data_IF_697538818090
#
_entry.id   IF_697538818090
#
_cell.length_a   1.000
_cell.length_b   1.000
_cell.length_c   1.000
_cell.angle_alpha   90.00
_cell.angle_beta   90.00
_cell.angle_gamma   90.00
#
_symmetry.space_group_name_H-M   'P 1'
#
loop_
_entity.id
_entity.type
_entity.pdbx_description
1 polymer ?
#
# COMPACT_ATOMS: atom_id res chain seq x y z
N UNK A 1 7.24 31.03 -11.58
CA UNK A 1 6.52 30.07 -11.10
C UNK A 1 6.21 29.14 -11.31
N UNK A 2 6.49 27.91 -11.22
CA UNK A 2 6.10 26.40 -12.04
C UNK A 2 4.33 26.85 -11.79
N UNK A 3 3.25 26.85 -13.13
CA UNK A 3 2.49 26.85 -13.09
C UNK A 3 1.68 25.39 -13.90
N UNK A 4 0.78 24.58 -12.76
CA UNK A 4 0.25 23.38 -12.67
C UNK A 4 -1.52 23.61 -12.91
N UNK A 5 -1.65 22.71 -13.66
CA UNK A 5 -3.25 22.10 -13.68
C UNK A 5 -3.51 20.93 -13.58
N UNK A 6 -4.22 20.40 -12.80
CA UNK A 6 -4.23 19.29 -12.41
C UNK A 6 -6.16 18.59 -12.34
N UNK A 7 -6.06 17.94 -13.07
CA UNK A 7 -7.22 16.94 -13.19
C UNK A 7 -7.91 16.38 -12.31
N UNK A 8 -8.18 16.89 -10.89
CA UNK A 8 -8.39 15.67 -9.85
C UNK A 8 -9.01 15.14 -9.59
N UNK A 9 -9.90 14.14 -10.74
CA UNK A 9 -11.09 13.32 -10.62
C UNK A 9 -10.59 12.29 -9.80
N UNK A 10 -9.46 12.00 -8.95
CA UNK A 10 -9.00 10.58 -8.34
C UNK A 10 -8.69 11.12 -6.82
N UNK A 11 -8.31 10.15 -5.95
CA UNK A 11 -7.68 10.45 -4.60
C UNK A 11 -6.58 10.88 -4.76
N UNK A 12 -5.78 10.42 -5.79
CA UNK A 12 -4.14 10.74 -6.09
C UNK A 12 -3.86 12.12 -6.48
N UNK A 13 -5.12 12.71 -8.00
CA UNK A 13 -5.37 13.52 -8.30
C UNK A 13 -5.64 15.13 -6.78
N UNK A 14 -6.33 14.16 -5.74
CA UNK A 14 -6.34 15.41 -4.63
C UNK A 14 -5.24 15.42 -3.89
N UNK A 15 -4.31 14.22 -3.45
CA UNK A 15 -3.03 14.45 -2.98
C UNK A 15 -1.83 14.97 -3.59
N UNK A 16 -2.08 15.26 -4.79
CA UNK A 16 -1.02 15.69 -5.66
C UNK A 16 -1.50 17.40 -5.65
N UNK A 17 -2.48 17.54 -5.88
CA UNK A 17 -2.70 19.11 -5.91
C UNK A 17 -2.43 19.71 -3.97
N UNK A 18 -2.51 18.99 -3.18
CA UNK A 18 -2.34 19.48 -2.35
C UNK A 18 -0.68 19.62 -1.87
N UNK A 19 0.17 18.50 -2.40
CA UNK A 19 1.64 18.18 -2.19
C UNK A 19 2.02 19.48 -3.17
N UNK A 20 1.58 19.75 -4.30
CA UNK A 20 1.60 21.03 -5.02
C UNK A 20 1.39 22.43 -4.55
N UNK A 21 0.44 22.21 -3.68
CA UNK A 21 -0.01 23.97 -2.91
C UNK A 21 0.87 23.98 -1.90
N UNK A 22 1.21 23.05 -1.10
CA UNK A 22 2.52 22.96 -0.13
C UNK A 22 4.26 23.52 -0.59
N UNK A 23 4.01 23.43 -1.94
CA UNK A 23 5.55 24.07 -2.62
C UNK A 23 5.95 25.37 -2.34
N UNK A 24 6.87 25.42 -2.39
CA UNK A 24 7.28 27.30 -2.34
C UNK A 24 7.02 28.07 -3.88
N UNK A 25 6.61 28.70 -4.48
CA UNK A 25 7.06 29.44 -5.35
C UNK A 25 6.29 28.90 -7.09
N UNK A 26 5.41 27.73 -6.31
CA UNK A 26 4.33 27.27 -7.52
C UNK A 26 2.66 27.94 -7.12
N UNK A 27 2.43 27.77 -8.15
CA UNK A 27 0.59 27.73 -9.08
C UNK A 27 0.14 26.23 -9.39
N UNK A 28 -1.32 26.62 -8.48
CA UNK A 28 -1.67 25.21 -8.64
C UNK A 28 -3.18 25.88 -8.76
N UNK A 29 -4.15 25.39 -10.01
CA UNK A 29 -5.16 24.83 -10.68
C UNK A 29 -5.33 23.48 -10.37
N UNK A 30 -7.15 23.16 -10.32
CA UNK A 30 -7.63 21.81 -10.39
C UNK A 30 -8.94 22.18 -10.94
N UNK A 31 -8.66 20.85 -11.78
CA UNK A 31 -10.07 20.55 -12.86
C UNK A 31 -10.83 19.91 -11.73
N UNK A 32 -12.07 19.48 -11.90
CA UNK A 32 -13.13 18.63 -11.11
C UNK A 32 -14.23 18.59 -12.08
N UNK A 33 -15.08 17.58 -12.42
CA UNK A 33 -16.08 17.21 -12.90
C UNK A 33 -17.70 17.92 -11.72
N UNK A 34 -17.47 17.74 -10.88
CA UNK A 34 -18.58 17.82 -9.88
C UNK A 34 -18.29 18.82 -8.58
N UNK A 35 -19.05 19.88 -7.91
CA UNK A 35 -19.52 20.76 -7.06
C UNK A 35 -18.75 19.94 -5.72
N UNK A 36 -19.45 18.84 -5.72
CA UNK A 36 -18.66 17.99 -4.58
C UNK A 36 -17.33 18.23 -4.64
N UNK A 37 -16.25 17.19 -5.81
CA UNK A 37 -14.85 17.37 -5.98
C UNK A 37 -14.35 18.90 -5.68
N UNK A 38 -14.95 19.75 -5.62
CA UNK A 38 -14.24 20.92 -5.63
C UNK A 38 -13.91 21.21 -3.81
N UNK A 39 -14.72 20.57 -2.83
CA UNK A 39 -14.81 20.90 -1.47
C UNK A 39 -14.29 20.05 -1.23
N UNK A 40 -13.56 18.83 -1.61
CA UNK A 40 -12.18 17.95 -1.17
C UNK A 40 -10.89 18.45 -1.45
N UNK A 41 -10.53 19.49 -1.90
CA UNK A 41 -9.65 20.32 -2.46
C UNK A 41 -9.43 21.40 -1.41
N UNK A 42 -7.88 21.59 -1.24
CA UNK A 42 -6.84 22.59 -0.22
C UNK A 42 -7.82 24.15 -0.63
N UNK A 43 -8.16 25.24 0.46
CA UNK A 43 -8.57 26.08 0.31
C UNK A 43 -6.93 26.94 -0.50
N UNK A 44 -7.77 28.22 -1.26
CA UNK A 44 -6.68 28.64 -2.22
C UNK A 44 -6.78 28.49 -3.77
N UNK A 45 -6.60 27.12 -3.68
CA UNK A 45 -6.46 26.57 -4.95
C UNK A 45 -7.38 27.12 -5.96
N UNK A 46 -7.13 27.79 -7.40
CA UNK A 46 -8.32 27.92 -8.04
C UNK A 46 -8.83 26.50 -8.93
N UNK A 47 -10.05 26.77 -8.63
CA UNK A 47 -10.61 25.11 -9.55
C UNK A 47 -12.04 25.70 -10.52
N UNK A 48 -11.91 24.73 -11.26
CA UNK A 48 -12.46 24.83 -12.76
C UNK A 48 -13.31 23.91 -12.66
N UNK A 49 -14.87 23.56 -12.11
CA UNK A 49 -15.60 22.85 -11.79
C UNK A 49 -16.54 22.45 -13.33
N UNK A 50 -15.99 22.92 -14.10
CA UNK A 50 -16.88 23.15 -15.59
C UNK A 50 -16.63 21.92 -16.79
N UNK A 51 -17.78 21.27 -17.52
CA UNK A 51 -17.55 20.18 -18.30
C UNK A 51 -16.75 21.07 -19.66
N UNK A 52 -15.28 21.32 -20.12
CA UNK A 52 -14.40 21.37 -21.19
C UNK A 52 -14.70 20.43 -22.01
N UNK A 53 -14.44 20.80 -23.19
CA UNK A 53 -14.30 19.86 -24.49
C UNK A 53 -12.82 20.34 -24.86
N UNK A 54 -12.11 19.58 -25.90
CA UNK A 54 -11.00 20.23 -25.98
C UNK A 54 -10.70 21.41 -26.95
N UNK A 55 -11.81 22.14 -27.21
CA UNK A 55 -11.16 23.50 -28.02
C UNK A 55 -10.96 24.64 -26.76
N UNK A 56 -12.51 24.58 -25.62
CA UNK A 56 -12.53 25.17 -24.34
C UNK A 56 -11.47 24.49 -23.77
N UNK A 57 -10.52 23.50 -23.48
CA UNK A 57 -9.78 23.18 -22.63
C UNK A 57 -8.18 23.99 -22.92
N UNK A 58 -8.39 24.10 -24.36
CA UNK A 58 -7.00 24.31 -25.22
C UNK A 58 -7.02 26.10 -24.84
N UNK A 59 -7.79 26.61 -25.05
CA UNK A 59 -7.93 27.90 -24.35
C UNK A 59 -7.95 28.24 -23.40
N UNK A 60 -8.42 27.64 -22.54
CA UNK A 60 -7.58 27.74 -20.74
C UNK A 60 -6.14 27.47 -20.88
N UNK A 61 -5.62 26.51 -21.65
CA UNK A 61 -4.60 25.87 -21.01
C UNK A 61 -3.74 27.35 -21.58
N UNK A 62 -3.74 28.21 -22.98
CA UNK A 62 -3.16 29.12 -23.67
C UNK A 62 -3.58 30.44 -22.38
N UNK A 63 -4.42 30.65 -22.20
CA UNK A 63 -4.90 31.97 -21.48
C UNK A 63 -4.02 32.15 -20.29
N UNK A 64 -4.12 30.95 -19.33
CA UNK A 64 -3.44 30.46 -18.37
C UNK A 64 -1.86 30.31 -18.08
N UNK A 65 -1.54 29.91 -19.45
CA UNK A 65 -0.07 29.62 -19.42
C UNK A 65 0.52 28.01 -18.61
N UNK A 66 -0.38 27.16 -18.55
CA UNK A 66 0.38 26.44 -17.48
C UNK A 66 1.68 25.44 -18.01
N UNK A 67 2.66 25.32 -16.90
CA UNK A 67 4.20 24.58 -17.55
C UNK A 67 3.78 23.08 -17.34
N UNK A 68 2.70 22.77 -17.19
CA UNK A 68 2.48 20.98 -16.60
C UNK A 68 1.19 20.61 -16.66
N UNK A 69 0.41 20.11 -17.40
CA UNK A 69 -1.03 19.75 -16.91
C UNK A 69 -0.64 18.12 -16.47
N UNK A 70 -1.36 17.50 -15.32
CA UNK A 70 -1.46 16.44 -14.40
C UNK A 70 -2.79 15.64 -14.91
N UNK A 71 -2.45 14.74 -15.63
CA UNK A 71 -4.62 14.35 -15.27
C UNK A 71 -4.41 13.14 -15.08
N UNK A 72 -5.08 13.17 -13.79
CA UNK A 72 -5.26 12.54 -12.77
C UNK A 72 -7.12 12.16 -12.66
N UNK A 73 -7.72 11.93 -14.19
CA UNK A 73 -9.30 11.58 -14.28
C UNK A 73 -9.29 10.17 -13.66
N UNK A 74 -10.56 9.88 -13.46
CA UNK A 74 -10.86 8.56 -13.42
C UNK A 74 -10.77 7.37 -14.52
N UNK A 75 -10.23 6.45 -14.35
CA UNK A 75 -10.10 5.46 -15.69
C UNK A 75 -11.45 5.36 -16.34
N UNK A 76 -12.49 5.77 -16.45
CA UNK A 76 -13.96 5.55 -16.32
C UNK A 76 -13.68 6.77 -17.36
N UNK A 77 -13.24 7.66 -17.08
CA UNK A 77 -13.04 9.24 -18.07
C UNK A 77 -12.17 9.25 -19.64
N UNK A 78 -12.77 7.99 -20.56
CA UNK A 78 -11.83 8.11 -20.83
C UNK A 78 -11.64 9.40 -22.14
N UNK A 79 -13.10 9.68 -22.37
CA UNK A 79 -13.22 11.29 -23.23
C UNK A 79 -12.87 12.31 -22.94
N UNK A 80 -12.59 12.27 -20.94
CA UNK A 80 -11.97 13.36 -20.93
C UNK A 80 -10.26 13.57 -20.65
N UNK A 81 -9.86 12.10 -20.68
CA UNK A 81 -8.67 12.24 -20.70
C UNK A 81 -7.91 12.17 -22.10
N UNK A 82 -8.47 12.16 -23.13
CA UNK A 82 -8.54 12.26 -24.97
C UNK A 82 -8.84 13.95 -24.75
N UNK A 83 -9.61 14.62 -24.50
CA UNK A 83 -9.78 15.81 -24.29
C UNK A 83 -8.78 16.60 -23.94
N UNK A 84 -8.18 16.06 -22.96
CA UNK A 84 -6.66 16.42 -22.16
C UNK A 84 -5.35 16.21 -22.76
N UNK A 85 -5.59 15.41 -23.21
CA UNK A 85 -4.83 14.86 -24.30
C UNK A 85 -4.62 15.60 -25.63
N UNK A 86 -5.46 15.75 -26.58
CA UNK A 86 -5.69 16.63 -27.53
C UNK A 86 -5.38 18.21 -26.94
N UNK A 87 -5.76 18.95 -26.08
CA UNK A 87 -5.29 20.14 -25.81
C UNK A 87 -3.76 20.25 -25.20
N UNK A 88 -3.50 19.64 -24.51
CA UNK A 88 -2.47 19.43 -24.30
C UNK A 88 -1.02 19.59 -25.57
N UNK A 89 -1.33 18.32 -26.76
CA UNK A 89 -0.82 18.34 -27.68
C UNK A 89 -0.97 20.15 -28.40
N UNK A 90 -2.22 20.44 -28.47
CA UNK A 90 -2.54 21.73 -29.48
C UNK A 90 -1.84 23.05 -28.69
N UNK A 91 -1.60 22.87 -27.81
CA UNK A 91 -0.94 24.12 -27.05
C UNK A 91 0.64 23.92 -26.58
N UNK A 92 0.79 22.93 -27.05
CA UNK A 92 2.60 22.57 -26.44
C UNK A 92 2.86 22.42 -25.22
N UNK A 93 1.41 22.11 -24.05
CA UNK A 93 1.88 22.07 -23.23
C UNK A 93 2.27 20.47 -22.61
N UNK A 94 3.37 20.78 -21.87
CA UNK A 94 3.68 19.48 -20.90
C UNK A 94 2.36 18.77 -20.69
N UNK A 95 2.58 16.75 -20.80
CA UNK A 95 1.36 16.23 -20.07
C UNK A 95 1.85 15.33 -19.10
N UNK A 96 1.32 15.43 -17.96
CA UNK A 96 1.70 13.75 -17.23
C UNK A 96 0.14 13.01 -16.65
N UNK A 97 0.55 11.60 -17.16
CA UNK A 97 -0.72 11.11 -16.50
C UNK A 97 -0.66 10.39 -15.38
N UNK A 98 -1.43 10.27 -14.35
CA UNK A 98 -1.20 9.12 -13.46
C UNK A 98 -1.83 8.22 -13.71
N UNK A 99 -1.17 7.02 -13.65
CA UNK A 99 -1.60 5.55 -13.67
C UNK A 99 -1.62 5.29 -11.88
N UNK A 100 -2.85 4.29 -12.09
CA UNK A 100 -3.25 3.83 -10.74
C UNK A 100 -2.76 2.59 -10.77
N UNK A 101 -2.23 1.73 -9.65
CA UNK A 101 -2.03 0.23 -9.96
C UNK A 101 -3.23 -0.14 -9.96
N UNK A 102 -3.36 -0.97 -11.10
CA UNK A 102 -4.19 -1.97 -10.60
C UNK A 102 -4.28 -3.07 -9.69
N UNK A 103 -4.65 -3.01 -9.05
CA UNK A 103 -5.04 -4.04 -7.46
C UNK A 103 -5.25 -5.24 -8.50
N UNK A 104 -4.73 -6.03 -8.54
CA UNK A 104 -4.90 -7.54 -9.43
C UNK A 104 -4.98 -8.57 -8.25
N UNK A 105 -6.45 -8.94 -7.60
CA UNK A 105 -6.41 -9.65 -6.54
C UNK A 105 -5.50 -11.30 -6.94
N UNK A 106 -4.92 -11.77 -6.68
CA UNK A 106 -3.53 -12.92 -6.73
C UNK A 106 -5.19 -14.34 -7.01
N UNK A 107 -4.36 -15.15 -8.03
CA UNK A 107 -5.68 -16.09 -8.29
C UNK A 107 -6.25 -15.94 -9.32
N UNK A 108 -6.78 -14.64 -10.14
CA UNK A 108 -7.67 -14.49 -11.27
C UNK A 108 -6.46 -13.81 -12.64
N UNK A 109 -7.61 -14.19 -13.96
CA UNK A 109 -7.51 -13.92 -15.27
C UNK A 109 -7.65 -12.44 -15.73
N UNK A 110 -6.90 -11.52 -15.52
CA UNK A 110 -7.43 -10.29 -16.03
C UNK A 110 -7.07 -9.89 -17.56
N UNK A 111 -8.31 -9.22 -18.40
CA UNK A 111 -8.64 -9.46 -19.58
C UNK A 111 -8.62 -7.96 -19.60
N UNK A 112 -8.36 -7.10 -20.81
CA UNK A 112 -8.92 -5.98 -21.63
C UNK A 112 -10.25 -5.78 -21.80
N UNK A 113 -10.66 -6.63 -22.27
CA UNK A 113 -12.80 -7.04 -23.03
C UNK A 113 -13.28 -7.98 -23.33
N UNK A 114 -14.67 -7.71 -23.31
CA UNK A 114 -15.31 -9.20 -23.82
C UNK A 114 -14.77 -9.93 -24.46
N UNK A 115 -14.35 -9.31 -25.58
CA UNK A 115 -13.54 -10.30 -26.75
C UNK A 115 -12.33 -11.23 -26.56
N UNK A 116 -11.33 -10.89 -25.30
CA UNK A 116 -10.60 -11.29 -24.38
C UNK A 116 -10.96 -12.52 -24.00
N UNK A 117 -11.81 -12.09 -22.85
CA UNK A 117 -12.30 -12.64 -22.43
C UNK A 117 -12.71 -14.34 -22.84
N UNK A 118 -13.78 -13.89 -24.20
CA UNK A 118 -13.99 -14.55 -25.20
C UNK A 118 -12.55 -15.88 -25.45
N UNK A 119 -12.21 -15.23 -25.85
CA UNK A 119 -10.60 -15.69 -26.34
C UNK A 119 -9.81 -16.55 -25.38
N UNK A 120 -9.85 -16.75 -23.74
CA UNK A 120 -9.22 -16.96 -23.05
C UNK A 120 -10.37 -18.47 -22.98
N UNK A 121 -11.70 -17.97 -22.46
CA UNK A 121 -12.68 -19.05 -22.95
C UNK A 121 -12.84 -20.33 -23.46
N UNK A 122 -12.03 -19.73 -24.94
CA UNK A 122 -12.11 -20.77 -26.17
C UNK A 122 -10.80 -21.29 -25.57
N UNK A 123 -9.63 -21.80 -25.07
CA UNK A 123 -8.79 -22.37 -24.81
C UNK A 123 -8.33 -23.05 -23.20
N UNK A 124 -10.46 -23.14 -22.52
CA UNK A 124 -10.51 -24.13 -21.34
C UNK A 124 -11.84 -24.51 -21.43
N UNK A 125 -12.02 -25.27 -20.70
CA UNK A 125 -12.96 -26.41 -20.47
C UNK A 125 -13.58 -26.30 -19.41
N UNK A 126 -14.87 -26.22 -19.06
CA UNK A 126 -15.96 -26.87 -18.09
C UNK A 126 -16.97 -25.33 -18.13
N UNK A 127 -18.14 -25.38 -17.43
CA UNK A 127 -18.95 -24.80 -17.41
C UNK A 127 -18.81 -22.93 -17.01
N UNK A 128 -18.95 -22.28 -17.27
CA UNK A 128 -19.00 -20.39 -17.50
C UNK A 128 -20.32 -20.11 -16.83
N UNK A 129 -20.42 -19.39 -15.59
CA UNK A 129 -20.52 -18.23 -14.70
C UNK A 129 -20.69 -16.80 -15.09
N UNK A 130 -21.53 -16.32 -16.37
CA UNK A 130 -21.05 -15.03 -17.10
C UNK A 130 -22.06 -13.83 -16.19
N UNK A 131 -21.37 -13.00 -15.87
CA UNK A 131 -21.87 -12.13 -14.56
C UNK A 131 -22.23 -10.66 -15.30
N UNK A 132 -21.41 -10.21 -16.62
CA UNK A 132 -21.10 -9.36 -17.65
C UNK A 132 -22.47 -8.94 -17.64
N UNK A 133 -23.71 -9.28 -17.73
CA UNK A 133 -24.68 -8.46 -17.95
C UNK A 133 -25.42 -8.58 -19.80
N UNK A 134 -26.34 -8.41 -20.21
CA UNK A 134 -26.78 -9.17 -21.31
C UNK A 134 -26.42 -8.03 -22.94
N UNK A 135 -25.43 -6.68 -22.48
CA UNK A 135 -24.68 -6.12 -23.29
C UNK A 135 -23.69 -6.34 -23.87
N UNK A 136 -22.94 -7.71 -23.34
CA UNK A 136 -21.34 -7.72 -24.36
C UNK A 136 -21.81 -9.38 -24.43
N UNK A 137 -23.38 -10.14 -24.47
CA UNK A 137 -23.47 -11.10 -25.05
C UNK A 137 -22.92 -11.89 -26.04
N UNK A 138 -22.76 -10.75 -27.15
CA UNK A 138 -22.41 -11.28 -28.72
C UNK A 138 -20.63 -11.28 -28.42
N UNK A 139 -19.88 -10.73 -27.68
CA UNK A 139 -18.17 -11.10 -27.35
C UNK A 139 -17.87 -12.97 -27.36
N UNK A 140 -19.20 -13.34 -26.78
CA UNK A 140 -19.40 -15.29 -26.22
C UNK A 140 -19.96 -15.83 -26.75
N UNK A 141 -20.86 -15.15 -28.66
CA UNK A 141 -21.25 -16.54 -29.15
C UNK A 141 -20.21 -16.81 -30.07
N UNK A 142 -18.74 -16.32 -29.58
CA UNK A 142 -17.55 -17.24 -30.55
C UNK A 142 -16.69 -18.04 -29.73
N UNK A 143 -16.98 -18.48 -28.83
CA UNK A 143 -16.95 -19.58 -27.55
C UNK A 143 -17.17 -21.06 -27.56
N UNK A 144 -16.13 -21.75 -28.27
CA UNK A 144 -16.80 -23.40 -28.46
C UNK A 144 -17.81 -23.95 -27.69
N UNK A 145 -18.81 -24.22 -28.16
CA UNK A 145 -19.67 -24.96 -27.43
C UNK A 145 -20.74 -23.93 -25.97
N UNK A 146 -20.87 -22.65 -26.44
CA UNK A 146 -21.13 -21.35 -25.92
C UNK A 146 -22.70 -21.97 -25.30
N UNK A 147 -23.43 -22.42 -26.09
CA UNK A 147 -25.03 -22.69 -26.12
C UNK A 147 -25.31 -24.18 -24.80
N UNK A 148 -24.16 -24.64 -24.49
CA UNK A 148 -24.53 -25.56 -23.54
C UNK A 148 -23.04 -25.25 -21.76
N UNK A 149 -22.41 -24.20 -22.19
CA UNK A 149 -21.19 -23.96 -21.65
C UNK A 149 -21.73 -22.58 -20.81
N UNK A 150 -21.88 -21.70 -21.04
CA UNK A 150 -22.15 -20.04 -21.03
C UNK A 150 -23.86 -20.13 -20.37
N UNK A 151 -23.39 -19.50 -18.91
CA UNK A 151 -24.57 -19.11 -17.94
C UNK A 151 -24.84 -17.92 -18.07
N UNK A 152 -25.40 -16.88 -18.59
CA UNK A 152 -25.81 -15.94 -18.61
C UNK A 152 -26.63 -15.35 -17.48
N UNK A 153 -25.98 -14.43 -16.75
CA UNK A 153 -26.90 -13.81 -15.31
C UNK A 153 -26.99 -12.41 -15.84
N UNK A 154 -28.51 -12.51 -16.37
CA UNK A 154 -29.11 -10.72 -16.44
C UNK A 154 -29.99 -10.33 -16.24
N UNK A 155 -30.43 -8.95 -16.58
CA UNK A 155 -31.45 -8.53 -15.08
C UNK A 155 -33.11 -9.13 -15.84
N UNK A 156 -33.92 -9.25 -14.94
CA UNK A 156 -35.05 -9.87 -15.23
C UNK A 156 -35.61 -9.17 -16.19
N UNK A 157 -35.22 -8.42 -17.10
CA UNK A 157 -36.48 -7.65 -18.56
C UNK A 157 -36.42 -8.37 -19.35
N UNK A 158 -37.82 -8.43 -20.29
CA UNK A 158 -38.20 -8.96 -21.66
C UNK A 158 -37.03 -8.70 -22.22
N UNK A 159 -36.18 -7.80 -22.55
CA UNK A 159 -35.46 -7.00 -23.69
C UNK A 159 -34.46 -7.69 -23.09
N UNK A 160 -33.84 -8.24 -22.28
CA UNK A 160 -32.06 -8.88 -21.95
C UNK A 160 -32.84 -10.43 -21.43
N UNK A 161 -33.72 -11.24 -21.54
CA UNK A 161 -34.31 -12.21 -22.18
C UNK A 161 -34.39 -12.51 -23.28
N UNK A 162 -35.07 -11.91 -23.64
CA UNK A 162 -35.32 -11.86 -25.29
C UNK A 162 -33.63 -12.12 -26.10
N UNK A 163 -32.59 -10.93 -25.88
CA UNK A 163 -31.15 -11.01 -26.36
C UNK A 163 -30.31 -11.96 -25.74
N UNK A 164 -30.92 -12.62 -24.72
CA UNK A 164 -30.23 -14.36 -24.47
C UNK A 164 -30.49 -14.87 -25.74
N UNK A 165 -32.02 -15.01 -26.19
CA UNK A 165 -32.42 -16.29 -27.16
C UNK A 165 -31.85 -15.75 -28.40
N UNK A 166 -31.76 -14.55 -28.78
CA UNK A 166 -31.75 -14.22 -29.92
C UNK A 166 -30.21 -15.02 -30.21
N UNK A 167 -28.96 -14.55 -29.43
CA UNK A 167 -27.74 -15.28 -29.33
C UNK A 167 -27.72 -16.27 -29.73
N UNK A 168 -29.06 -17.43 -29.45
CA UNK A 168 -28.93 -19.06 -29.16
C UNK A 168 -28.37 -19.31 -28.00
N UNK A 169 -28.41 -18.67 -26.89
CA UNK A 169 -28.07 -19.40 -25.41
C UNK A 169 -29.52 -19.98 -25.05
N UNK A 170 -29.32 -21.51 -24.41
CA UNK A 170 -30.52 -22.35 -24.27
C UNK A 170 -30.94 -21.48 -23.20
N UNK A 171 -32.40 -21.28 -23.42
CA UNK A 171 -33.44 -21.05 -22.07
C UNK A 171 -33.12 -21.42 -20.95
N UNK A 172 -32.85 -23.07 -20.52
CA UNK A 172 -32.54 -23.35 -19.30
C UNK A 172 -30.84 -22.56 -18.59
N UNK A 173 -29.85 -22.13 -19.34
CA UNK A 173 -28.69 -21.78 -19.10
C UNK A 173 -28.95 -20.29 -18.87
N UNK A 174 -29.82 -19.75 -18.65
CA UNK A 174 -30.12 -18.10 -18.65
C UNK A 174 -30.71 -17.97 -17.43
N UNK A 175 -29.96 -17.19 -16.12
CA UNK A 175 -30.41 -16.86 -15.37
C UNK A 175 -30.88 -15.32 -15.07
N UNK A 176 -32.04 -14.75 -15.46
CA UNK A 176 -32.64 -13.92 -14.69
C UNK A 176 -33.30 -12.96 -13.47
N UNK A 177 -32.06 -12.38 -13.10
CA UNK A 177 -31.87 -12.01 -11.87
C UNK A 177 -31.37 -10.70 -11.26
N UNK A 178 -32.26 -10.18 -10.13
CA UNK A 178 -31.57 -8.97 -10.36
C UNK A 178 -30.49 -8.56 -8.67
N UNK A 179 -29.85 -8.01 -9.16
CA UNK A 179 -28.46 -8.39 -8.04
C UNK A 179 -28.97 -7.05 -6.66
N UNK A 180 -27.86 -6.06 -5.69
CA UNK A 180 -26.77 -7.10 -5.64
C UNK A 180 -26.76 -8.20 -4.96
N UNK A 181 -25.35 -9.48 -4.98
CA UNK A 181 -25.72 -10.62 -4.68
C UNK A 181 -24.89 -10.83 -3.65
N UNK A 182 -25.04 -11.34 -2.76
CA UNK A 182 -24.23 -11.97 -1.74
C UNK A 182 -23.04 -12.89 -2.32
N UNK A 183 -22.06 -13.28 -1.56
CA UNK A 183 -21.02 -14.10 -1.10
C UNK A 183 -21.50 -15.35 -1.69
N UNK A 184 -22.43 -15.85 -0.68
CA UNK A 184 -23.32 -17.14 -0.64
C UNK A 184 -23.55 -16.96 -1.94
N UNK A 185 -25.08 -15.92 -2.08
CA UNK A 185 -25.76 -16.75 -3.49
C UNK A 185 -25.09 -16.31 -5.09
N UNK A 186 -23.74 -15.93 -4.85
CA UNK A 186 -23.23 -16.02 -6.04
C UNK A 186 -22.14 -17.49 -5.82
N UNK A 187 -21.58 -18.37 -4.60
CA UNK A 187 -21.57 -19.36 -4.73
C UNK A 187 -22.26 -20.68 -4.59
N UNK A 188 -23.86 -20.04 -4.37
CA UNK A 188 -24.30 -20.78 -4.60
C UNK A 188 -24.89 -21.22 -5.68
N UNK A 189 -24.96 -20.42 -6.67
CA UNK A 189 -25.31 -19.98 -7.94
C UNK A 189 -24.11 -21.41 -9.40
N UNK A 190 -22.99 -21.07 -8.36
CA UNK A 190 -21.63 -21.59 -9.15
C UNK A 190 -21.78 -22.92 -9.26
N UNK A 191 -21.80 -23.43 -7.57
CA UNK A 191 -22.49 -24.82 -7.49
C UNK A 191 -23.53 -25.65 -7.68
N UNK A 192 -24.57 -25.21 -7.78
CA UNK A 192 -25.96 -25.35 -8.83
C UNK A 192 -25.59 -25.59 -9.94
N UNK A 193 -25.16 -24.59 -10.73
CA UNK A 193 -24.45 -25.58 -12.27
C UNK A 193 -23.31 -25.95 -12.36
N UNK A 194 -22.19 -25.85 -11.48
CA UNK A 194 -21.08 -26.54 -11.82
C UNK A 194 -20.01 -25.86 -12.64
N UNK A 195 -20.05 -24.73 -12.48
CA UNK A 195 -19.63 -23.31 -12.99
C UNK A 195 -17.85 -23.37 -12.34
N UNK A 196 -16.70 -23.74 -13.15
CA UNK A 196 -15.39 -23.95 -12.88
C UNK A 196 -14.65 -22.74 -13.26
N UNK A 197 -15.73 -21.85 -13.74
CA UNK A 197 -15.02 -20.41 -14.73
C UNK A 197 -16.32 -19.20 -13.97
N UNK A 198 -15.81 -18.22 -13.65
CA UNK A 198 -16.52 -17.09 -13.61
C UNK A 198 -15.90 -16.22 -14.08
N UNK A 199 -16.88 -15.31 -15.04
CA UNK A 199 -16.57 -14.15 -16.19
C UNK A 199 -17.43 -12.74 -15.36
N UNK A 200 -16.69 -11.91 -14.99
CA UNK A 200 -17.16 -10.77 -14.38
C UNK A 200 -16.35 -9.57 -14.42
N UNK A 201 -17.25 -8.13 -14.71
CA UNK A 201 -16.41 -7.21 -15.04
C UNK A 201 -15.69 -6.96 -13.14
N UNK A 202 -14.83 -5.79 -13.42
CA UNK A 202 -14.08 -4.97 -12.28
C UNK A 202 -14.88 -3.99 -11.50
N UNK A 203 -16.08 -4.12 -11.09
CA UNK A 203 -16.97 -3.41 -10.45
C UNK A 203 -16.60 -2.69 -9.57
N UNK A 204 -16.54 -1.71 -9.29
CA UNK A 204 -16.63 -1.32 -7.59
C UNK A 204 -17.01 -2.35 -6.40
N UNK A 205 -16.81 -1.43 -5.16
CA UNK A 205 -17.91 -2.65 -4.28
C UNK A 205 -19.46 -1.98 -4.43
N UNK A 206 -20.35 -1.15 -4.43
CA UNK A 206 -21.22 -1.53 -4.95
C UNK A 206 -21.65 -2.35 -5.89
N UNK A 207 -20.83 -2.80 -6.79
CA UNK A 207 -21.79 -3.68 -7.81
C UNK A 207 -21.33 -5.19 -7.10
N UNK A 208 -20.98 -5.09 -6.06
CA UNK A 208 -20.64 -7.15 -5.52
C UNK A 208 -19.27 -7.23 -6.29
N UNK A 209 -17.97 -7.42 -6.28
CA UNK A 209 -17.02 -7.78 -6.67
C UNK A 209 -16.09 -8.83 -6.12
N UNK A 210 -15.98 -7.70 -4.82
CA UNK A 210 -15.55 -8.45 -3.81
C UNK A 210 -16.08 -9.87 -3.61
N UNK A 211 -17.20 -9.67 -3.38
CA UNK A 211 -18.03 -11.09 -3.16
C UNK A 211 -18.50 -12.06 -4.23
N UNK A 212 -18.65 -11.61 -5.48
CA UNK A 212 -18.03 -12.43 -6.90
C UNK A 212 -16.65 -13.56 -6.45
N UNK A 213 -15.63 -12.52 -6.70
CA UNK A 213 -14.11 -12.94 -6.75
C UNK A 213 -13.78 -13.84 -4.95
N UNK A 214 -14.49 -13.52 -4.08
CA UNK A 214 -14.39 -14.72 -2.51
C UNK A 214 -15.62 -15.81 -3.45
N UNK A 215 -16.52 -15.42 -4.01
CA UNK A 215 -17.72 -16.03 -4.40
C UNK A 215 -16.85 -17.90 -5.10
N UNK A 216 -16.23 -17.14 -6.27
CA UNK A 216 -15.17 -18.06 -7.32
C UNK A 216 -14.26 -19.16 -6.85
N UNK A 217 -13.39 -18.11 -5.32
CA UNK A 217 -12.56 -18.56 -4.59
C UNK A 217 -12.90 -20.02 -3.79
N UNK A 218 -14.05 -19.92 -3.23
CA UNK A 218 -14.88 -21.07 -2.32
C UNK A 218 -15.47 -22.19 -3.67
N UNK A 219 -15.86 -22.07 -4.55
CA UNK A 219 -16.07 -22.82 -5.55
C UNK A 219 -15.35 -23.58 -6.07
N UNK A 220 -13.63 -23.14 -6.48
CA UNK A 220 -12.47 -23.41 -6.44
C UNK A 220 -12.36 -23.53 -8.16
N UNK A 221 -13.22 -21.76 -8.28
CA UNK A 221 -13.54 -22.03 -9.90
C UNK A 221 -12.49 -20.68 -9.99
N UNK A 222 -12.17 -20.93 -11.79
CA UNK A 222 -11.22 -19.57 -11.96
C UNK A 222 -11.57 -18.58 -12.41
N UNK A 223 -11.71 -17.42 -11.44
CA UNK A 223 -12.42 -15.65 -12.07
C UNK A 223 -11.23 -15.05 -13.37
N UNK A 224 -12.55 -15.26 -13.88
CA UNK A 224 -11.85 -14.10 -15.93
C UNK A 224 -12.63 -12.77 -15.13
N UNK A 225 -11.56 -11.82 -15.22
CA UNK A 225 -12.26 -10.50 -14.44
C UNK A 225 -12.13 -9.41 -15.66
N UNK A 226 -12.71 -9.14 -16.53
CA UNK A 226 -12.84 -7.82 -17.43
C UNK A 226 -12.14 -6.72 -16.94
N UNK A 227 -11.02 -6.37 -16.86
CA UNK A 227 -10.60 -5.21 -16.48
C UNK A 227 -10.98 -3.97 -17.49
N UNK A 228 -10.39 -2.37 -16.29
CA UNK A 228 -11.07 -1.04 -17.03
C UNK A 228 -10.02 -1.79 -18.39
N UNK A 229 -10.72 -0.84 -19.61
CA UNK A 229 -9.18 -0.56 -20.01
C UNK A 229 -7.90 0.01 -20.48
N UNK A 230 -7.17 -0.82 -20.64
CA UNK A 230 -6.10 -0.05 -20.19
C UNK A 230 -5.70 0.80 -20.86
N UNK A 231 -5.13 2.64 -20.72
CA UNK A 231 -4.54 3.08 -21.17
C UNK A 231 -3.30 3.07 -20.32
N UNK A 232 -1.74 1.78 -21.19
CA UNK A 232 -0.86 2.03 -20.71
C UNK A 232 -0.11 2.60 -20.50
N UNK A 233 -0.54 4.38 -21.25
CA UNK A 233 0.94 5.59 -20.36
C UNK A 233 0.31 6.49 -19.23
N UNK A 234 0.83 5.97 -17.95
CA UNK A 234 0.89 6.91 -17.26
C UNK A 234 1.67 6.44 -16.01
N UNK A 235 2.32 7.40 -15.19
CA UNK A 235 3.04 7.10 -13.90
C UNK A 235 2.42 6.82 -12.81
N UNK A 236 2.97 6.06 -12.26
CA UNK A 236 2.29 5.64 -10.38
C UNK A 236 2.39 7.29 -10.16
N UNK A 237 1.87 7.39 -9.09
CA UNK A 237 1.59 8.44 -7.88
C UNK A 237 3.33 9.04 -7.56
N UNK A 238 4.03 7.89 -6.74
CA UNK A 238 5.50 8.69 -6.37
C UNK A 238 6.50 9.05 -7.93
N UNK A 239 6.33 8.10 -8.59
CA UNK A 239 6.97 8.81 -9.77
C UNK A 239 7.44 9.76 -10.41
N UNK A 240 5.71 9.95 -10.86
CA UNK A 240 5.09 11.33 -10.95
C UNK A 240 5.63 12.72 -10.54
N UNK A 241 5.50 12.41 -8.53
CA UNK A 241 5.84 13.34 -7.85
C UNK A 241 7.68 13.95 -8.26
N UNK A 242 8.33 12.40 -8.03
CA UNK A 242 9.73 12.81 -8.10
C UNK A 242 9.70 13.23 -9.66
N UNK A 243 9.33 13.01 -10.20
CA UNK A 243 9.88 13.66 -11.93
C UNK A 243 9.20 14.93 -12.08
N UNK A 244 8.04 15.21 -11.13
CA UNK A 244 7.81 17.01 -11.07
C UNK A 244 8.59 17.97 -9.82
N UNK A 245 9.60 17.35 -9.25
CA UNK A 245 10.13 17.65 -8.63
C UNK A 245 11.57 18.11 -8.65
N UNK A 246 12.20 16.94 -9.64
CA UNK A 246 12.97 17.06 -10.17
C UNK A 246 13.40 17.94 -11.58
N UNK A 247 11.97 18.19 -12.16
CA UNK A 247 12.04 18.58 -13.56
C UNK A 247 11.21 20.29 -13.24
N UNK A 248 10.79 20.52 -11.92
CA UNK A 248 10.48 22.19 -11.72
C UNK A 248 11.28 22.42 -10.22
N UNK A 249 11.93 21.69 -9.83
CA UNK A 249 13.35 22.01 -8.72
C UNK A 249 12.21 22.54 -7.47
N UNK A 250 10.67 21.47 -7.37
CA UNK A 250 9.89 22.10 -5.94
C UNK A 250 10.61 21.73 -5.23
N UNK A 251 10.04 22.77 -4.04
CA UNK A 251 10.69 22.80 -2.78
C UNK A 251 9.57 22.25 -1.63
N UNK A 252 8.69 21.26 -0.92
CA UNK A 252 7.47 21.40 -0.35
C UNK A 252 8.00 21.94 0.77
N UNK A 253 7.04 22.77 1.62
CA UNK A 253 6.71 23.42 3.00
C UNK A 253 7.15 22.47 3.93
N UNK A 254 6.76 21.53 3.67
CA UNK A 254 6.73 20.60 4.97
C UNK A 254 7.85 19.24 4.81
N UNK A 255 8.65 19.64 3.70
CA UNK A 255 9.67 18.54 4.51
C UNK A 255 10.03 19.03 6.11
N UNK A 256 9.61 18.84 6.63
CA UNK A 256 9.76 18.66 7.72
C UNK A 256 11.24 17.79 7.99
N UNK A 257 12.65 18.40 8.01
CA UNK A 257 13.60 17.56 7.87
C UNK A 257 13.40 16.10 8.56
N UNK A 258 13.55 15.35 7.33
CA UNK A 258 13.48 13.96 6.85
C UNK A 258 14.21 13.88 9.02
N UNK A 259 14.06 13.19 9.46
CA UNK A 259 14.25 12.66 10.65
C UNK A 259 15.56 12.53 10.79
N UNK A 260 16.98 13.50 10.84
CA UNK A 260 17.96 13.27 10.37
C UNK A 260 18.16 11.37 10.74
N UNK A 261 18.18 11.09 9.14
CA UNK A 261 18.47 9.27 9.00
C UNK A 261 19.74 9.37 10.16
N UNK A 262 19.84 8.06 10.94
CA UNK A 262 20.16 7.57 11.84
C UNK A 262 21.40 6.80 10.93
N UNK A 263 22.83 7.36 11.21
CA UNK A 263 23.65 6.17 10.16
C UNK A 263 23.85 4.62 10.73
N UNK A 264 23.71 3.66 9.71
CA UNK A 264 23.38 2.58 10.42
C UNK A 264 25.26 1.65 10.68
N UNK A 265 25.43 1.80 11.98
CA UNK A 265 26.89 1.43 12.52
C UNK A 265 26.66 -0.02 13.10
N UNK A 266 27.78 -1.15 12.59
CA UNK A 266 27.79 -2.35 13.63
C UNK A 266 28.93 -1.99 14.63
N UNK A 267 28.82 -2.44 15.67
CA UNK A 267 29.71 -1.65 16.90
C UNK A 267 30.13 -3.45 17.54
N UNK A 268 31.26 -3.20 17.81
CA UNK A 268 31.44 -5.14 18.33
C UNK A 268 31.21 -5.35 20.07
N UNK A 269 30.12 -5.65 20.44
CA UNK A 269 30.32 -5.33 22.07
C UNK A 269 30.42 -6.46 22.85
N UNK A 270 31.07 -7.89 22.07
CA UNK A 270 31.40 -8.71 22.52
C UNK A 270 32.25 -8.76 24.30
N UNK A 271 33.24 -7.65 24.42
CA UNK A 271 33.96 -7.83 25.89
C UNK A 271 33.66 -6.61 26.20
N UNK A 272 32.44 -5.65 26.39
CA UNK A 272 32.16 -4.52 26.82
C UNK A 272 30.95 -4.44 28.09
N UNK A 273 31.19 -3.67 29.03
CA UNK A 273 30.11 -3.35 30.14
C UNK A 273 29.29 -3.20 29.65
N UNK A 274 27.99 -3.27 29.39
CA UNK A 274 26.52 -2.54 28.98
C UNK A 274 25.68 -2.99 30.10
N UNK A 275 24.87 -1.29 30.57
CA UNK A 275 24.13 -1.94 31.33
C UNK A 275 22.67 -1.57 30.91
N UNK A 276 21.57 -2.35 31.49
CA UNK A 276 20.09 -2.12 31.17
C UNK A 276 19.61 -2.03 32.51
N UNK A 277 18.64 -1.01 32.32
CA UNK A 277 18.20 -0.50 33.69
C UNK A 277 16.62 -1.15 33.64
N UNK A 278 15.99 -1.41 34.81
CA UNK A 278 14.30 -1.63 34.74
C UNK A 278 14.13 -2.87 34.16
N UNK A 279 13.03 -3.94 34.83
CA UNK A 279 12.54 -5.19 34.76
C UNK A 279 11.34 -5.71 33.75
N UNK A 280 11.13 -4.55 33.21
CA UNK A 280 9.65 -4.71 32.44
C UNK A 280 9.61 -5.34 30.93
N UNK A 281 8.74 -4.94 29.89
CA UNK A 281 8.58 -5.52 29.21
C UNK A 281 9.88 -5.21 27.86
N UNK A 282 9.95 -3.73 28.01
CA UNK A 282 11.16 -2.71 27.04
C UNK A 282 12.23 -3.29 27.56
N UNK A 283 12.31 -3.69 29.19
CA UNK A 283 13.93 -3.95 29.23
C UNK A 283 14.27 -5.48 29.00
N UNK A 284 13.02 -6.20 29.13
CA UNK A 284 12.81 -8.01 28.48
C UNK A 284 13.22 -7.77 26.65
N UNK A 285 12.99 -6.81 26.17
CA UNK A 285 12.97 -7.09 25.00
C UNK A 285 14.54 -6.40 24.42
N UNK A 286 14.87 -5.77 25.24
CA UNK A 286 16.43 -4.53 24.85
C UNK A 286 17.12 -6.06 25.17
N UNK A 287 17.20 -6.45 26.40
CA UNK A 287 18.13 -7.66 26.63
C UNK A 287 18.21 -8.97 25.94
N UNK A 288 16.84 -8.91 25.81
CA UNK A 288 16.78 -10.24 24.56
C UNK A 288 17.59 -10.02 23.12
N UNK A 289 17.59 -8.43 22.63
CA UNK A 289 18.10 -8.31 21.91
C UNK A 289 19.62 -8.06 21.96
N UNK A 290 20.07 -7.81 23.24
CA UNK A 290 21.74 -7.70 23.25
C UNK A 290 22.17 -8.65 23.81
N UNK A 291 22.05 -9.53 24.86
CA UNK A 291 22.83 -10.79 25.31
C UNK A 291 23.53 -11.67 23.93
N UNK A 292 22.65 -11.94 23.18
CA UNK A 292 23.34 -12.98 21.88
C UNK A 292 24.69 -12.51 21.33
N UNK A 293 25.30 -11.23 21.54
CA UNK A 293 26.44 -10.23 21.22
C UNK A 293 27.16 -9.57 22.38
N UNK A 294 26.35 -9.48 23.01
CA UNK A 294 27.28 -8.92 24.71
C UNK A 294 26.97 -9.95 25.67
N UNK A 295 27.78 -11.09 26.16
CA UNK A 295 27.52 -12.18 27.50
C UNK A 295 27.66 -11.07 28.68
N UNK A 296 28.38 -10.06 28.72
CA UNK A 296 28.54 -9.38 30.44
C UNK A 296 27.60 -8.12 30.12
N UNK A 297 26.34 -8.16 29.48
CA UNK A 297 25.33 -7.55 30.01
C UNK A 297 25.03 -7.49 31.14
N UNK A 298 24.43 -6.47 32.46
CA UNK A 298 23.90 -6.24 33.37
C UNK A 298 22.51 -5.65 33.08
N UNK A 299 21.90 -6.12 33.89
CA UNK A 299 20.72 -6.03 34.21
C UNK A 299 20.43 -5.15 35.64
N UNK A 300 19.97 -3.86 35.93
CA UNK A 300 19.97 -3.73 37.37
C UNK A 300 18.34 -2.72 37.14
N UNK A 301 17.67 -3.84 38.34
CA UNK A 301 16.39 -3.74 38.32
C UNK A 301 15.73 -4.14 39.70
N UNK A 302 15.08 -3.12 40.67
CA UNK A 302 14.53 -3.54 41.92
C UNK A 302 13.52 -5.05 41.79
N UNK A 303 12.57 -5.01 40.61
CA UNK A 303 11.81 -6.16 40.31
C UNK A 303 12.13 -7.03 38.29
N UNK A 304 12.82 -7.68 38.80
CA UNK A 304 12.63 -8.39 37.51
C UNK A 304 11.61 -9.24 37.63
N UNK A 305 11.42 -9.51 35.39
CA UNK A 305 9.99 -10.05 35.18
C UNK A 305 10.70 -11.64 35.58
N UNK A 306 9.56 -12.74 35.81
CA UNK A 306 10.28 -14.03 35.33
C UNK A 306 10.68 -15.09 34.24
N UNK A 307 10.63 -13.73 33.23
CA UNK A 307 11.22 -13.80 31.66
C UNK A 307 12.78 -13.62 31.70
N UNK A 308 12.46 -12.49 32.00
CA UNK A 308 14.13 -11.79 32.01
C UNK A 308 14.93 -12.66 33.17
N UNK A 309 14.41 -13.16 34.12
CA UNK A 309 14.86 -13.88 34.83
C UNK A 309 15.56 -15.56 34.51
N UNK A 310 14.35 -15.99 33.35
CA UNK A 310 15.21 -16.79 32.60
C UNK A 310 15.71 -16.54 31.39
N UNK A 311 16.21 -15.85 30.84
CA UNK A 311 17.18 -15.51 29.85
C UNK A 311 18.68 -15.63 30.09
N UNK A 312 18.86 -15.84 31.29
CA UNK A 312 20.18 -16.26 32.30
C UNK A 312 21.20 -14.86 32.24
N UNK A 313 20.80 -13.44 31.90
CA UNK A 313 21.80 -12.54 32.05
C UNK A 313 22.00 -11.97 33.68
N UNK A 314 23.06 -11.69 33.86
CA UNK A 314 23.32 -10.71 35.12
C UNK A 314 22.27 -10.18 35.46
N UNK A 315 21.07 -10.10 36.80
CA UNK A 315 21.06 -9.17 37.21
C UNK A 315 21.41 -8.59 38.50
N UNK A 316 21.35 -7.44 38.81
CA UNK A 316 21.72 -6.64 39.79
C UNK A 316 20.08 -6.29 40.68
N UNK A 317 19.70 -7.07 41.52
CA UNK A 317 18.06 -6.23 42.46
C UNK A 317 18.78 -5.20 42.97
N UNK A 318 18.33 -3.84 42.74
CA UNK A 318 18.18 -3.39 43.04
C UNK A 318 17.89 -1.98 41.97
N UNK A 319 17.15 -0.57 42.86
CA UNK A 319 17.12 0.59 42.36
C UNK A 319 18.87 0.99 41.37
N UNK A 320 18.33 1.86 40.03
CA UNK A 320 19.92 2.84 39.88
C UNK A 320 19.95 3.68 41.15
N UNK A 321 21.36 4.09 40.72
CA UNK A 321 22.32 4.80 41.58
C UNK A 321 22.98 5.52 40.59
N UNK A 322 23.28 6.96 40.89
CA UNK A 322 24.48 7.45 40.67
C UNK A 322 26.12 6.95 40.36
N UNK A 323 26.46 6.64 39.45
CA UNK A 323 27.95 5.92 39.02
C UNK A 323 27.53 5.01 38.31
N UNK A 324 26.35 3.97 38.24
CA UNK A 324 26.34 2.89 37.73
C UNK A 324 26.21 3.11 36.14
N UNK A 325 26.46 3.93 35.49
CA UNK A 325 26.83 4.38 34.04
C UNK A 325 28.36 3.62 33.76
N UNK A 326 28.85 3.66 35.00
CA UNK A 326 30.66 3.90 34.80
C UNK A 326 31.06 3.21 34.28
N UNK A 327 31.92 3.50 32.95
CA UNK A 327 32.63 2.13 32.41
C UNK A 327 32.02 1.12 31.22
N UNK A 328 30.43 1.41 30.65
CA UNK A 328 29.86 1.12 30.20
C UNK A 328 30.30 1.35 29.37
N UNK A 329 29.79 0.96 28.07
CA UNK A 329 29.98 0.94 26.36
C UNK A 329 28.62 2.05 26.39
N UNK A 330 27.76 1.03 25.95
CA UNK A 330 26.33 2.19 25.83
C UNK A 330 25.48 2.07 27.24
N UNK A 331 24.32 2.49 27.41
CA UNK A 331 23.24 2.36 28.13
C UNK A 331 21.79 1.95 27.55
N UNK A 332 21.03 1.76 28.85
CA UNK A 332 19.71 1.03 28.22
C UNK A 332 18.86 1.52 28.67
N UNK A 333 18.25 2.47 29.38
CA UNK A 333 17.30 3.33 30.44
C UNK A 333 15.97 2.74 29.93
N UNK A 334 15.20 1.58 30.37
CA UNK A 334 13.75 1.33 30.57
C UNK A 334 13.24 0.77 31.75
N UNK A 335 13.23 1.78 32.64
CA UNK A 335 12.95 1.63 34.28
C UNK A 335 11.31 1.97 34.25
N UNK A 336 10.50 1.94 33.54
CA UNK A 336 8.97 2.50 33.67
C UNK A 336 9.07 3.73 34.45
N UNK A 337 10.07 4.53 34.31
CA UNK A 337 9.95 5.78 35.37
C UNK A 337 10.90 6.83 34.78
N UNK A 338 10.04 7.71 34.24
CA UNK A 338 11.35 8.91 33.20
C UNK A 338 11.65 9.40 33.72
N UNK A 339 11.98 9.83 35.04
CA UNK A 339 12.75 10.67 35.56
C UNK A 339 13.44 9.90 36.30
N UNK A 340 13.90 8.77 36.58
CA UNK A 340 14.81 7.87 36.53
C UNK A 340 15.63 7.51 35.04
N UNK A 341 14.92 7.51 34.37
CA UNK A 341 15.15 7.20 32.76
C UNK A 341 16.02 8.43 32.07
N UNK A 342 15.56 9.35 32.93
CA UNK A 342 16.53 11.15 32.39
C UNK A 342 17.92 10.91 32.95
N UNK A 343 17.53 10.80 34.34
CA UNK A 343 19.12 11.22 35.35
C UNK A 343 19.85 9.65 34.61
N UNK A 344 19.89 8.53 34.03
CA UNK A 344 20.75 7.74 33.46
C UNK A 344 21.25 8.23 32.18
N UNK A 345 20.33 8.81 31.77
CA UNK A 345 20.88 9.25 30.53
C UNK A 345 21.85 10.70 30.40
N UNK A 346 21.59 11.76 31.37
CA UNK A 346 21.82 12.79 32.48
C UNK A 346 23.53 12.01 32.65
N UNK A 347 23.56 11.34 33.46
CA UNK A 347 24.81 10.43 34.03
C UNK A 347 25.40 10.13 32.58
N UNK A 348 24.86 8.76 31.67
CA UNK A 348 25.77 8.69 30.68
C UNK A 348 26.48 9.69 29.60
N UNK A 349 25.60 10.87 29.19
CA UNK A 349 25.67 11.79 28.87
C UNK A 349 27.11 12.64 28.84
N UNK A 350 26.79 12.78 30.11
CA UNK A 350 28.22 13.44 31.30
C UNK A 350 29.60 12.86 30.98
N UNK A 351 29.36 11.07 30.93
CA UNK A 351 30.67 10.51 30.72
C UNK A 351 31.01 10.41 28.95
N UNK A 352 29.87 10.85 28.15
CA UNK A 352 30.23 10.80 27.01
C UNK A 352 30.02 8.93 26.66
N UNK A 353 28.91 7.86 26.85
CA UNK A 353 28.14 6.82 27.12
C UNK A 353 27.09 7.42 26.36
N UNK A 354 26.71 6.44 25.05
CA UNK A 354 25.63 6.62 24.28
C UNK A 354 24.27 5.93 25.38
N UNK A 355 23.00 6.68 25.19
CA UNK A 355 22.36 5.56 25.54
C UNK A 355 21.19 5.44 24.44
N UNK A 356 19.98 4.46 25.33
CA UNK A 356 18.75 4.17 24.24
C UNK A 356 17.48 4.07 25.49
N UNK A 357 16.98 4.46 25.01
CA UNK A 357 15.55 5.44 26.47
C UNK A 357 14.31 4.33 25.67
N UNK A 358 13.74 3.28 25.56
CA UNK A 358 12.94 2.25 24.24
C UNK A 358 11.45 3.64 24.35
N UNK A 359 10.95 3.92 23.57
CA UNK A 359 9.69 4.97 23.84
C UNK A 359 10.33 6.26 23.79
N UNK A 360 11.15 6.64 24.43
CA UNK A 360 11.78 8.26 24.31
C UNK A 360 12.65 8.58 23.47
N UNK A 361 12.03 8.95 22.02
CA UNK A 361 13.49 9.27 20.98
C UNK A 361 14.37 10.47 21.48
N UNK A 362 13.73 10.89 21.98
CA UNK A 362 13.95 12.62 22.74
C UNK A 362 15.48 12.75 23.40
N UNK A 363 15.19 11.22 24.25
CA UNK A 363 16.67 11.05 24.96
C UNK A 363 17.62 9.80 24.62
N UNK A 364 17.18 9.34 23.18
CA UNK A 364 18.06 8.49 22.35
C UNK A 364 19.29 9.28 22.12
N UNK A 365 20.43 8.54 21.78
CA UNK A 365 21.68 8.98 21.45
C UNK A 365 21.65 7.75 20.09
N UNK A 366 20.70 6.07 20.28
CA UNK A 366 20.86 5.27 19.21
C UNK A 366 20.08 4.72 19.30
N UNK A 367 19.53 3.98 18.28
CA UNK A 367 18.31 2.88 19.00
C UNK A 367 19.02 1.64 18.40
N UNK A 368 18.60 0.46 19.09
CA UNK A 368 18.11 -1.00 18.35
C UNK A 368 17.28 -0.86 17.34
N UNK A 369 17.49 -1.29 16.64
CA UNK A 369 17.22 -2.05 15.46
C UNK A 369 16.04 -3.13 15.59
N UNK A 370 15.42 -3.09 14.86
CA UNK A 370 14.91 -5.00 14.39
C UNK A 370 15.83 -5.81 13.83
N UNK A 371 16.39 -6.87 14.70
CA UNK A 371 17.27 -7.16 14.48
C UNK A 371 17.38 -9.25 13.83
N UNK A 372 17.50 -9.25 12.80
CA UNK A 372 17.43 -10.70 12.34
C UNK A 372 18.85 -11.28 12.54
N UNK A 373 18.95 -12.46 12.57
CA UNK A 373 20.36 -12.75 12.74
C UNK A 373 19.77 -14.45 12.24
N UNK A 374 20.90 -15.47 11.17
CA UNK A 374 20.87 -17.01 10.83
C UNK A 374 22.16 -16.78 9.77
N UNK A 375 22.47 -18.20 10.32
CA UNK A 375 23.74 -18.56 9.99
C UNK A 375 25.25 -17.58 9.85
N UNK A 376 24.93 -16.77 11.06
CA UNK A 376 26.13 -15.83 11.14
C UNK A 376 26.37 -14.32 10.68
N UNK A 377 24.73 -14.25 9.63
CA UNK A 377 24.60 -13.11 8.48
C UNK A 377 23.39 -12.56 9.98
N UNK A 378 24.06 -11.03 10.07
CA UNK A 378 22.63 -10.28 11.19
C UNK A 378 22.68 -8.98 10.54
N UNK A 379 21.08 -8.95 10.08
CA UNK A 379 20.72 -7.74 9.84
C UNK A 379 19.89 -6.56 10.43
N UNK A 380 20.00 -5.47 10.39
CA UNK A 380 19.14 -4.79 11.53
C UNK A 380 18.29 -3.69 10.61
N UNK A 381 17.10 -3.45 11.23
CA UNK A 381 16.09 -2.55 10.34
C UNK A 381 15.56 -1.89 11.33
N UNK A 382 15.81 -0.15 10.30
CA UNK A 382 15.10 0.95 10.97
C UNK A 382 14.22 1.39 10.35
N UNK A 383 13.06 2.20 10.73
CA UNK A 383 12.11 2.65 10.05
C UNK A 383 12.07 4.08 10.68
N UNK A 384 13.08 4.89 10.96
CA UNK A 384 12.88 6.05 11.70
C UNK A 384 12.37 5.90 13.14
N UNK A 385 12.22 6.87 14.14
CA UNK A 385 11.41 7.42 15.21
C UNK A 385 10.39 6.38 15.73
N UNK A 386 9.76 6.79 14.79
CA UNK A 386 8.22 6.25 15.24
C UNK A 386 7.56 4.68 14.13
N UNK A 387 7.94 4.41 13.72
CA UNK A 387 7.44 3.01 12.98
C UNK A 387 8.50 1.98 13.45
N UNK A 388 8.63 1.15 14.87
CA UNK A 388 8.78 0.57 15.25
C UNK A 388 8.09 -1.02 14.77
N UNK A 389 6.64 -0.61 14.75
CA UNK A 389 5.71 -1.84 13.90
C UNK A 389 6.45 -2.21 12.66
N UNK A 390 6.15 -0.98 11.60
CA UNK A 390 6.56 -1.22 10.22
C UNK A 390 8.35 -1.75 10.15
N UNK A 391 9.48 -1.60 10.92
CA UNK A 391 11.10 -2.38 10.73
C UNK A 391 9.99 -3.71 11.19
N UNK A 392 9.74 -4.26 11.90
CA UNK A 392 9.21 -5.24 12.84
C UNK A 392 8.88 -6.11 11.44
N UNK A 393 7.64 -5.94 11.01
CA UNK A 393 7.27 -6.11 9.77
C UNK A 393 8.17 -6.13 8.54
N UNK A 394 8.57 -5.71 8.50
CA UNK A 394 9.86 -5.45 7.42
C UNK A 394 10.93 -6.55 8.00
N UNK A 395 10.98 -6.81 8.64
CA UNK A 395 12.20 -7.61 9.39
C UNK A 395 11.67 -8.87 9.15
N UNK A 396 10.44 -9.27 9.62
CA UNK A 396 9.17 -10.83 9.70
C UNK A 396 9.46 -10.89 7.69
N UNK A 397 9.22 -10.13 6.94
CA UNK A 397 9.42 -10.18 5.31
C UNK A 397 10.38 -10.60 5.25
N UNK A 398 11.45 -10.31 5.51
CA UNK A 398 12.66 -10.77 5.39
C UNK A 398 13.74 -11.75 5.68
N UNK A 399 13.08 -12.22 7.05
CA UNK A 399 13.33 -13.91 7.73
C UNK A 399 12.83 -14.92 6.59
N UNK A 400 11.65 -14.46 5.94
CA UNK A 400 11.56 -15.58 5.23
C UNK A 400 12.15 -15.72 3.75
N UNK A 401 12.53 -14.87 3.61
CA UNK A 401 13.59 -15.10 2.27
C UNK A 401 15.11 -15.60 2.60
N UNK A 402 15.63 -14.31 3.92
CA UNK A 402 16.85 -15.49 4.51
C UNK A 402 17.11 -16.98 5.02
N UNK A 403 15.80 -17.22 5.12
CA UNK A 403 15.59 -18.69 5.07
C UNK A 403 15.66 -19.80 4.07
N UNK A 404 15.74 -18.96 2.36
CA UNK A 404 15.52 -19.55 1.07
C UNK A 404 16.91 -19.30 1.37
N UNK A 405 18.22 -18.49 1.30
CA UNK A 405 19.38 -18.00 0.99
C UNK A 405 20.03 -18.83 1.94
N UNK A 406 19.84 -19.09 3.35
CA UNK A 406 20.91 -19.88 4.01
C UNK A 406 20.33 -20.64 4.45
N UNK A 407 20.42 -21.90 4.09
CA UNK A 407 20.00 -22.85 4.65
C UNK A 407 20.84 -23.98 5.50
N UNK A 408 20.79 -23.99 7.03
CA UNK A 408 21.56 -23.76 8.35
C UNK A 408 20.40 -24.01 9.46
N UNK A 409 20.91 -24.86 10.35
CA UNK A 409 19.86 -25.28 11.70
C UNK A 409 19.40 -24.10 12.19
N UNK A 410 18.12 -24.42 12.28
CA UNK A 410 17.29 -23.22 12.68
C UNK A 410 18.21 -22.05 14.60
N UNK A 411 18.07 -20.76 13.86
CA UNK A 411 18.66 -20.27 14.82
C UNK A 411 17.29 -19.27 15.68
N UNK A 412 17.22 -19.44 17.05
CA UNK A 412 16.44 -19.07 18.07
C UNK A 412 15.04 -17.72 17.34
N UNK A 413 14.47 -18.30 16.79
CA UNK A 413 13.15 -17.06 16.62
C UNK A 413 12.59 -16.80 17.91
N UNK A 414 13.05 -16.28 18.76
CA UNK A 414 11.75 -15.48 19.65
C UNK A 414 11.52 -14.07 19.18
N UNK A 415 9.80 -14.11 19.36
CA UNK A 415 8.81 -13.11 19.15
C UNK A 415 9.49 -11.68 19.74
#
# INVERSE_FOLDING_TARGET
MPNFFVFAGTTEGRRLVEFLSRCEGTNVCAGVATEYGKTLLPEGVQVFAERLDAEGMASLLQSLRFDCVVDATHPYAALATENIRAACAATDTRYLRLSRPSNTPEGCVYVESAERAAEVLAATTGKVLLTTGSKELDAFVRVPGYQERIYPRVLPTVESVQRCLALGFRVQNVIAMQGPFSREMNGATMRQIGASILVTKESGDAGGFSEKLGAARDAGAVAVVIGRPREESGLPYEDAVEALIRDFALRPADAEAEPAAYFPLFSRLSNCKIALFGGGAAALSSAAALLPFCPGLVVITPQPSAELESLGVQIVRRAYMKGDCAGCRIVIAATDNPDVDQAICEEARAAGIPADVPGSPELCDFYLPALLRRGGVVVGVSAGVDEKKRARKIARELSGRLDQILPGPEADHRE
#
